data_IF_391924732506
#
_entry.id   IF_391924732506
#
_cell.length_a   1.000
_cell.length_b   1.000
_cell.length_c   1.000
_cell.angle_alpha   90.00
_cell.angle_beta   90.00
_cell.angle_gamma   90.00
#
_symmetry.space_group_name_H-M   'P 1'
#
loop_
_entity.id
_entity.type
_entity.pdbx_description
1 polymer ?
#
# COMPACT_ATOMS: atom_id res chain seq x y z
N UNK A 1 3.79 2.10 7.13
CA UNK A 1 3.01 0.89 6.11
C UNK A 1 2.28 1.91 5.10
N UNK A 2 2.74 1.07 3.87
CA UNK A 2 1.95 1.85 2.67
C UNK A 2 1.09 0.69 3.02
N UNK A 3 -0.22 1.54 1.89
CA UNK A 3 -1.61 0.90 1.89
C UNK A 3 -2.36 0.67 0.62
N UNK A 4 -2.20 0.05 -0.03
CA UNK A 4 -3.24 0.00 -1.71
C UNK A 4 -4.24 -1.16 -1.14
N UNK A 5 -5.34 -0.55 -1.22
CA UNK A 5 -7.02 -1.15 -1.12
C UNK A 5 -7.93 0.17 -1.65
N UNK A 6 -9.09 -0.71 -2.42
CA UNK A 6 -10.05 0.18 -2.98
C UNK A 6 -10.77 0.73 -1.75
N UNK A 7 -11.93 1.53 -2.41
CA UNK A 7 -12.10 2.08 -1.75
C UNK A 7 -13.58 1.16 -0.48
N UNK A 8 -13.53 0.70 0.26
CA UNK A 8 -14.46 0.49 1.15
C UNK A 8 -14.76 -0.45 2.35
N UNK A 9 -15.21 -1.13 2.98
CA UNK A 9 -15.09 -1.40 4.35
C UNK A 9 -13.49 -1.78 4.55
N UNK A 10 -13.42 -2.84 4.04
CA UNK A 10 -11.75 -3.18 3.76
C UNK A 10 -10.37 -1.99 3.91
N UNK A 11 -10.71 -0.82 3.56
CA UNK A 11 -9.59 0.08 3.95
C UNK A 11 -10.05 0.95 4.98
N UNK A 12 -11.22 0.59 6.05
CA UNK A 12 -11.32 1.03 7.34
C UNK A 12 -10.36 0.00 8.21
N UNK A 13 -10.79 -0.94 8.03
CA UNK A 13 -10.43 -2.69 8.52
C UNK A 13 -8.68 -2.21 8.52
N UNK A 14 -8.26 -1.72 7.32
CA UNK A 14 -6.47 -1.43 7.01
C UNK A 14 -6.31 -0.62 7.96
N UNK A 15 -6.92 0.78 7.87
CA UNK A 15 -6.21 1.72 8.59
C UNK A 15 -6.51 1.65 10.13
N UNK A 16 -7.86 0.75 10.70
CA UNK A 16 -7.28 0.50 12.14
C UNK A 16 -6.61 -0.39 12.45
N UNK A 17 -5.72 -1.51 11.21
CA UNK A 17 -5.01 -2.39 11.65
C UNK A 17 -3.32 -1.48 11.60
N UNK A 18 -3.19 -0.53 10.53
CA UNK A 18 -2.06 -0.14 10.80
C UNK A 18 -2.28 0.92 12.48
N UNK A 19 -3.26 1.49 12.48
CA UNK A 19 -3.00 2.42 13.78
C UNK A 19 -3.06 1.24 15.26
N UNK A 20 -3.22 0.00 15.14
CA UNK A 20 -3.14 -0.61 16.15
C UNK A 20 -1.66 -1.48 15.88
N UNK A 21 -1.31 -1.28 14.82
CA UNK A 21 0.25 -1.74 14.96
C UNK A 21 1.01 -0.54 15.54
N UNK A 22 0.45 0.69 16.06
CA UNK A 22 1.31 1.72 16.34
C UNK A 22 2.05 2.83 15.03
N UNK A 23 2.01 1.96 13.81
CA UNK A 23 2.35 2.70 12.63
C UNK A 23 1.43 3.69 11.86
N UNK A 24 2.16 4.98 11.02
CA UNK A 24 1.95 5.30 9.89
C UNK A 24 1.49 5.14 8.89
N UNK A 25 0.21 5.41 8.25
CA UNK A 25 0.02 4.90 6.71
C UNK A 25 0.64 6.16 5.81
N UNK A 26 0.94 5.46 4.67
CA UNK A 26 1.21 5.81 3.32
C UNK A 26 0.16 5.58 2.22
N UNK A 27 -0.86 6.11 1.57
CA UNK A 27 -1.82 6.05 0.71
C UNK A 27 -1.06 5.67 -0.70
N UNK A 28 -1.39 4.65 -1.37
CA UNK A 28 -0.86 4.01 -2.86
C UNK A 28 -2.28 4.05 -3.26
N UNK A 29 -2.37 4.37 -4.41
CA UNK A 29 -3.57 4.30 -5.22
C UNK A 29 -3.18 3.52 -6.60
N UNK A 30 -3.68 2.67 -6.60
CA UNK A 30 -3.47 1.56 -8.10
C UNK A 30 -3.66 2.35 -9.37
N UNK A 31 -4.80 3.24 -9.10
CA UNK A 31 -4.81 3.79 -10.51
C UNK A 31 -3.69 4.63 -11.10
N UNK A 32 -2.26 4.97 -10.03
CA UNK A 32 -1.18 5.85 -10.42
C UNK A 32 -0.62 4.26 -11.55
N UNK A 33 0.65 5.22 -12.07
CA UNK A 33 1.51 4.46 -13.46
C UNK A 33 2.70 3.58 -12.10
N UNK A 34 2.88 2.34 -12.35
CA UNK A 34 3.89 1.82 -11.83
C UNK A 34 5.63 2.19 -10.86
N UNK A 35 5.95 3.46 -11.76
CA UNK A 35 6.81 4.55 -11.72
C UNK A 35 6.82 4.73 -10.23
N UNK A 36 5.57 5.36 -10.39
CA UNK A 36 4.96 6.47 -9.59
C UNK A 36 4.76 5.74 -8.03
N UNK A 37 4.19 4.45 -7.74
CA UNK A 37 3.88 3.74 -6.96
C UNK A 37 4.98 3.27 -6.37
N UNK A 38 6.49 2.95 -7.24
CA UNK A 38 7.95 2.50 -6.33
C UNK A 38 8.65 4.05 -5.75
N UNK A 39 8.32 4.72 -6.77
CA UNK A 39 8.86 6.40 -5.67
C UNK A 39 8.63 6.44 -4.59
N UNK A 40 7.15 6.35 -4.61
CA UNK A 40 6.11 6.84 -2.98
C UNK A 40 7.01 5.40 -2.56
N UNK A 41 7.11 4.82 -2.65
CA UNK A 41 7.69 3.12 -1.71
C UNK A 41 9.26 3.77 -1.49
N UNK A 42 9.69 3.72 -2.29
CA UNK A 42 11.04 4.15 -2.01
C UNK A 42 11.50 5.84 -1.30
N UNK A 43 10.70 6.49 -1.51
CA UNK A 43 10.80 7.89 -0.28
C UNK A 43 10.33 7.82 0.95
N UNK A 44 8.79 7.13 1.05
CA UNK A 44 8.24 6.64 2.28
C UNK A 44 8.95 5.67 3.32
N UNK A 45 10.17 4.91 2.69
CA UNK A 45 10.62 3.37 2.76
C UNK A 45 9.69 2.24 3.75
N UNK A 46 8.50 1.79 3.26
CA UNK A 46 7.52 1.76 4.56
C UNK A 46 7.90 0.32 4.96
N UNK A 47 8.15 -0.18 6.18
CA UNK A 47 7.99 -1.17 6.76
C UNK A 47 7.38 -2.27 5.96
N UNK A 48 6.49 -2.34 6.03
CA UNK A 48 5.21 -3.27 5.38
C UNK A 48 4.59 -2.16 3.78
N UNK A 49 4.18 -3.30 3.39
CA UNK A 49 2.53 -3.00 2.69
C UNK A 49 1.80 -3.69 2.55
N UNK A 50 0.64 -3.15 2.45
CA UNK A 50 -0.57 -4.11 3.06
C UNK A 50 -1.64 -3.69 1.59
N UNK A 51 -2.08 -4.77 1.17
CA UNK A 51 -2.25 -4.87 -0.37
C UNK A 51 -3.62 -5.72 -0.50
N UNK A 52 -5.07 -4.98 -1.48
CA UNK A 52 -5.94 -6.43 -1.45
C UNK A 52 -5.14 -7.08 -2.83
N UNK A 53 -5.95 -8.45 -2.80
CA UNK A 53 -6.01 -9.30 -3.92
C UNK A 53 -6.15 -8.72 -4.76
N UNK A 54 -7.04 -8.00 -5.37
CA UNK A 54 -7.38 -7.46 -7.22
C UNK A 54 -6.66 -6.33 -6.95
N UNK A 55 -5.25 -5.99 -6.23
CA UNK A 55 -4.43 -4.71 -6.21
C UNK A 55 -3.50 -5.28 -6.71
N UNK A 56 -2.96 -6.06 -5.79
CA UNK A 56 -1.66 -6.86 -6.08
C UNK A 56 -0.66 -6.82 -7.54
N UNK A 57 -1.66 -6.99 -8.39
CA UNK A 57 -1.35 -6.80 -10.11
C UNK A 57 -0.81 -5.11 -10.25
N UNK A 58 -1.42 -4.60 -9.79
CA UNK A 58 -0.91 -3.42 -10.00
C UNK A 58 0.47 -2.69 -9.19
N UNK A 59 0.71 -3.52 -8.20
CA UNK A 59 1.77 -4.01 -7.46
C UNK A 59 3.09 -3.96 -8.20
N UNK A 60 2.85 -5.32 -9.01
CA UNK A 60 4.04 -5.97 -10.06
C UNK A 60 5.19 -6.31 -8.88
N UNK A 61 4.49 -6.67 -7.46
CA UNK A 61 5.85 -7.01 -6.50
C UNK A 61 6.77 -8.07 -7.08
N UNK A 62 6.95 -8.49 -7.74
CA UNK A 62 7.94 -9.50 -8.21
C UNK A 62 9.47 -9.40 -8.62
N UNK A 63 9.72 -8.14 -8.42
CA UNK A 63 10.93 -7.63 -8.43
C UNK A 63 11.67 -6.52 -7.68
N UNK A 64 10.68 -6.24 -6.37
CA UNK A 64 11.57 -5.61 -5.14
C UNK A 64 12.55 -6.62 -4.35
N UNK A 65 13.53 -6.70 -3.99
CA UNK A 65 14.72 -7.63 -3.54
C UNK A 65 14.23 -7.92 -2.24
#
# INVERSE_FOLDING_TARGET
MAICVERGPGMIVALLAILKAGAGYVPLDPAYPVERLAYLLQDSTPAAVLVQTSTVDALSLGSLP
#
